data_IF_763061798243
#
_entry.id   IF_763061798243
#
_cell.length_a   1.000
_cell.length_b   1.000
_cell.length_c   1.000
_cell.angle_alpha   90.00
_cell.angle_beta   90.00
_cell.angle_gamma   90.00
#
_symmetry.space_group_name_H-M   'P 1'
#
loop_
_entity.id
_entity.type
_entity.pdbx_description
1 polymer ?
#
# COMPACT_ATOMS: atom_id res chain seq x y z
N UNK A 1 -35.95 24.69 -9.72
CA UNK A 1 -35.33 22.71 -9.12
C UNK A 1 -33.96 22.97 -9.57
N UNK A 2 -32.99 23.07 -8.06
CA UNK A 2 -31.95 22.61 -8.23
C UNK A 2 -31.64 20.99 -8.31
N UNK A 3 -31.00 20.25 -9.40
CA UNK A 3 -30.53 18.87 -8.86
C UNK A 3 -29.32 18.89 -8.17
N UNK A 4 -29.76 18.13 -7.15
CA UNK A 4 -28.61 17.56 -6.16
C UNK A 4 -27.90 17.04 -6.67
N UNK A 5 -26.59 17.42 -7.63
CA UNK A 5 -25.62 16.66 -7.26
C UNK A 5 -25.14 15.52 -6.32
N UNK A 6 -25.41 14.08 -5.82
CA UNK A 6 -25.46 13.11 -5.52
C UNK A 6 -23.89 13.19 -5.44
N UNK A 7 -23.02 13.46 -4.07
CA UNK A 7 -21.75 13.41 -3.71
C UNK A 7 -21.73 11.88 -4.22
N UNK A 8 -20.48 11.51 -5.12
CA UNK A 8 -20.56 10.23 -5.32
C UNK A 8 -19.50 9.36 -4.21
N UNK A 9 -19.77 9.02 -3.72
CA UNK A 9 -19.40 8.56 -1.99
C UNK A 9 -18.19 7.29 -2.23
N UNK A 10 -16.65 8.31 -2.51
CA UNK A 10 -15.96 7.64 -2.65
C UNK A 10 -15.95 6.81 -1.70
N UNK A 11 -15.67 5.26 -1.95
CA UNK A 11 -15.83 4.26 -1.02
C UNK A 11 -14.02 3.57 -0.14
N UNK A 12 -14.03 3.35 0.54
CA UNK A 12 -12.56 3.48 1.05
C UNK A 12 -12.64 2.07 1.95
N UNK A 13 -11.73 1.40 1.54
CA UNK A 13 -11.26 -0.27 2.21
C UNK A 13 -10.31 -0.13 3.14
N UNK A 14 -10.63 -0.21 4.33
CA UNK A 14 -9.56 0.18 5.13
C UNK A 14 -8.99 -1.50 5.81
N UNK A 15 -8.23 -1.61 5.71
CA UNK A 15 -7.22 -2.59 6.53
C UNK A 15 -6.88 -2.02 7.96
N UNK A 16 -7.52 -2.47 8.97
CA UNK A 16 -7.11 -2.58 10.45
C UNK A 16 -7.22 -3.78 11.36
N UNK A 17 -6.12 -4.08 12.72
CA UNK A 17 -6.33 -5.11 13.58
C UNK A 17 -7.84 -6.13 13.46
N UNK A 18 -8.74 -5.34 13.22
CA UNK A 18 -10.28 -6.16 13.47
C UNK A 18 -10.60 -6.50 11.95
N UNK A 19 -10.29 -5.61 11.41
CA UNK A 19 -10.59 -6.44 9.29
C UNK A 19 -9.47 -6.44 8.45
N UNK A 20 -8.83 -7.42 8.62
CA UNK A 20 -7.63 -8.32 7.70
C UNK A 20 -8.13 -8.51 6.80
N UNK A 21 -7.93 -8.52 5.22
CA UNK A 21 -7.97 -8.79 4.22
C UNK A 21 -7.89 -10.17 4.02
N UNK A 22 -8.23 -10.89 3.41
CA UNK A 22 -7.43 -12.25 2.39
C UNK A 22 -6.85 -12.26 1.06
N UNK A 23 -5.83 -12.99 0.74
CA UNK A 23 -5.03 -12.99 -0.41
C UNK A 23 -4.46 -11.43 -0.61
N UNK A 24 -4.42 -10.86 -1.95
CA UNK A 24 -3.63 -9.68 -2.22
C UNK A 24 -4.35 -8.50 -2.07
N UNK A 25 -3.49 -7.80 -1.67
CA UNK A 25 -3.58 -6.45 -0.90
C UNK A 25 -2.64 -4.99 -1.72
N UNK A 26 -3.26 -4.07 -2.36
CA UNK A 26 -4.73 -3.94 -2.19
C UNK A 26 -5.41 -4.64 -3.06
N UNK A 27 -6.36 -5.49 -3.72
CA UNK A 27 -6.77 -6.24 -4.75
C UNK A 27 -7.09 -5.91 -5.94
N UNK A 28 -6.48 -6.71 -6.68
CA UNK A 28 -6.69 -6.25 -8.25
C UNK A 28 -8.28 -6.21 -8.67
N UNK A 29 -8.91 -5.04 -9.28
CA UNK A 29 -10.13 -4.65 -9.55
C UNK A 29 -9.66 -4.86 -11.00
N UNK A 30 -9.68 -5.75 -12.28
CA UNK A 30 -9.53 -6.11 -13.38
C UNK A 30 -10.21 -7.00 -13.82
N UNK A 31 -11.06 -6.24 -14.96
CA UNK A 31 -11.63 -6.89 -16.26
C UNK A 31 -10.56 -7.34 -17.21
N UNK A 32 -9.45 -7.80 -16.85
CA UNK A 32 -8.62 -8.88 -17.14
C UNK A 32 -9.05 -10.41 -17.07
N UNK A 33 -9.85 -11.15 -18.07
CA UNK A 33 -10.10 -12.33 -18.16
C UNK A 33 -8.84 -13.20 -18.45
N UNK A 34 -7.77 -12.63 -18.32
CA UNK A 34 -6.60 -13.29 -18.52
C UNK A 34 -5.92 -13.71 -17.68
N UNK A 35 -6.11 -15.06 -16.87
CA UNK A 35 -5.69 -15.51 -15.59
C UNK A 35 -5.35 -17.14 -16.65
N UNK A 36 -3.89 -16.69 -16.75
CA UNK A 36 -3.39 -18.41 -17.10
C UNK A 36 -3.52 -19.08 -16.11
N UNK A 37 -4.23 -19.96 -15.85
CA UNK A 37 -4.09 -21.52 -14.50
C UNK A 37 -2.81 -21.96 -14.94
N UNK A 38 -1.96 -21.12 -14.52
CA UNK A 38 -0.95 -21.81 -13.88
C UNK A 38 0.01 -21.20 -12.92
N UNK A 39 -0.48 -21.67 -11.80
CA UNK A 39 0.64 -21.55 -10.51
C UNK A 39 1.61 -22.78 -10.69
N UNK A 40 2.53 -22.56 -11.89
CA UNK A 40 3.61 -23.42 -11.93
C UNK A 40 4.58 -23.10 -10.70
N UNK A 41 4.80 -23.93 -9.41
CA UNK A 41 5.78 -24.04 -8.73
C UNK A 41 6.87 -24.06 -9.37
N UNK A 42 7.52 -23.68 -10.09
CA UNK A 42 8.97 -23.65 -10.54
C UNK A 42 10.04 -23.17 -9.53
N UNK A 43 10.77 -24.00 -9.40
CA UNK A 43 11.61 -24.07 -7.60
C UNK A 43 13.15 -23.09 -7.86
N UNK A 44 13.07 -22.75 -9.21
CA UNK A 44 14.61 -22.14 -9.17
C UNK A 44 14.86 -20.65 -10.27
N UNK A 45 13.56 -19.84 -10.05
CA UNK A 45 14.28 -18.41 -10.43
C UNK A 45 12.88 -18.07 -9.48
N UNK A 46 14.27 -16.61 -8.83
CA UNK A 46 13.37 -15.56 -8.18
C UNK A 46 11.65 -14.91 -8.44
N UNK A 47 11.14 -15.87 -8.86
CA UNK A 47 9.57 -15.76 -9.22
C UNK A 47 8.92 -14.39 -7.85
N UNK A 48 9.10 -13.01 -8.13
CA UNK A 48 8.64 -12.29 -7.53
C UNK A 48 7.59 -12.73 -7.78
N UNK A 49 5.81 -12.73 -7.11
CA UNK A 49 4.84 -13.43 -7.27
C UNK A 49 4.68 -11.46 -8.58
N UNK A 50 3.39 -11.60 -9.37
CA UNK A 50 3.43 -10.85 -10.64
C UNK A 50 2.44 -10.03 -10.29
N UNK A 51 2.76 -9.21 -9.27
CA UNK A 51 2.17 -7.87 -8.75
C UNK A 51 3.12 -6.65 -9.35
N UNK A 52 3.13 -6.30 -10.59
CA UNK A 52 3.57 -4.96 -10.91
C UNK A 52 2.95 -4.15 -10.99
N UNK A 53 2.05 -4.18 -10.59
CA UNK A 53 1.10 -2.84 -9.95
C UNK A 53 1.34 -2.26 -9.14
N UNK A 54 1.74 -0.58 -8.82
CA UNK A 54 1.66 -0.05 -7.45
C UNK A 54 0.07 0.55 -7.02
N UNK A 55 0.14 1.00 -6.06
CA UNK A 55 -1.20 0.94 -5.30
C UNK A 55 -0.68 2.46 -4.66
N UNK A 56 -1.78 3.35 -4.93
CA UNK A 56 -2.18 4.64 -3.48
C UNK A 56 -2.51 4.25 -2.30
N UNK A 57 -1.69 4.42 -1.31
CA UNK A 57 -2.25 3.63 -0.25
C UNK A 57 -2.35 4.75 1.07
N UNK A 58 -2.75 5.21 1.53
CA UNK A 58 -3.38 5.69 3.01
C UNK A 58 -2.62 4.96 4.03
N UNK A 59 -1.87 5.45 4.87
CA UNK A 59 -1.91 4.44 6.24
C UNK A 59 -1.91 5.78 7.09
N UNK A 60 -2.35 5.42 8.50
CA UNK A 60 -2.49 6.22 9.64
C UNK A 60 -1.99 5.63 10.50
N UNK A 61 -1.51 6.32 11.85
CA UNK A 61 -0.82 5.42 12.42
C UNK A 61 -0.64 6.39 14.08
N UNK A 62 -0.20 6.12 14.98
CA UNK A 62 0.41 7.10 16.20
C UNK A 62 1.29 8.26 15.70
N UNK A 63 1.23 9.87 15.83
CA UNK A 63 2.64 10.54 15.47
C UNK A 63 3.87 9.67 15.96
N UNK A 64 3.80 9.47 17.29
CA UNK A 64 5.48 8.68 17.54
C UNK A 64 6.08 7.39 16.95
N UNK A 65 4.44 6.74 16.15
CA UNK A 65 4.94 5.23 15.97
C UNK A 65 4.81 5.81 13.77
N UNK A 66 4.94 6.61 13.51
CA UNK A 66 5.36 7.23 12.35
C UNK A 66 6.07 6.34 11.19
N UNK A 67 7.50 6.41 12.04
CA UNK A 67 8.85 5.92 11.99
C UNK A 67 8.74 4.50 11.59
N UNK A 68 7.87 4.06 12.68
CA UNK A 68 8.20 1.96 12.67
C UNK A 68 7.12 1.87 11.29
N UNK A 69 5.71 2.72 12.05
CA UNK A 69 4.87 2.27 10.54
C UNK A 69 5.71 2.14 9.26
N UNK A 70 5.97 3.22 8.46
CA UNK A 70 6.99 3.38 7.73
C UNK A 70 7.76 2.46 7.60
N UNK A 71 8.87 2.31 8.41
CA UNK A 71 9.83 0.96 8.51
C UNK A 71 9.00 -0.21 8.25
N UNK A 72 8.12 -0.80 8.46
CA UNK A 72 7.43 -1.89 8.29
C UNK A 72 6.91 -2.34 7.27
N UNK A 73 6.06 -1.10 6.59
CA UNK A 73 6.06 -1.31 5.20
C UNK A 73 6.86 -1.20 4.14
N UNK A 74 8.11 -0.76 4.46
CA UNK A 74 9.62 -0.77 3.60
C UNK A 74 10.19 -2.20 4.38
N UNK A 75 10.01 -3.13 4.75
CA UNK A 75 9.99 -3.94 5.46
C UNK A 75 9.38 -5.45 4.07
N UNK A 76 8.47 -5.09 4.33
CA UNK A 76 7.30 -6.17 3.76
C UNK A 76 7.22 -5.82 2.01
N UNK A 77 6.93 -4.66 1.65
CA UNK A 77 6.55 -3.93 0.30
C UNK A 77 7.73 -3.54 0.00
N UNK A 78 7.33 -3.15 -1.32
CA UNK A 78 8.36 -2.01 -2.38
C UNK A 78 7.70 -0.90 -2.34
N UNK A 79 7.86 -0.22 -1.24
CA UNK A 79 7.45 1.56 -1.56
C UNK A 79 8.28 2.30 -2.62
N UNK A 80 7.68 2.89 -3.39
CA UNK A 80 8.50 4.12 -4.44
C UNK A 80 7.97 5.48 -4.10
N UNK A 81 7.33 5.79 -3.81
CA UNK A 81 6.93 7.41 -2.72
C UNK A 81 6.08 7.03 -1.03
N UNK A 82 6.37 8.06 -0.39
CA UNK A 82 6.07 8.37 0.65
C UNK A 82 5.64 9.92 0.67
N UNK A 83 4.67 10.03 1.09
CA UNK A 83 4.09 11.50 1.77
C UNK A 83 3.56 11.58 2.48
N UNK A 84 4.12 12.19 3.66
CA UNK A 84 4.11 12.29 5.12
C UNK A 84 4.17 14.23 5.74
N UNK A 85 2.27 14.14 6.64
CA UNK A 85 3.06 15.53 6.98
C UNK A 85 3.58 15.39 8.31
N UNK A 86 3.92 16.21 9.19
CA UNK A 86 4.86 16.17 10.09
C UNK A 86 3.78 16.11 11.75
N UNK A 87 3.00 17.11 10.86
CA UNK A 87 1.65 16.98 11.77
C UNK A 87 0.38 16.28 11.76
N UNK A 88 0.36 15.65 10.77
CA UNK A 88 -0.68 14.37 10.42
C UNK A 88 -0.38 12.97 11.26
N UNK A 89 -1.38 12.29 11.68
CA UNK A 89 -0.84 11.20 12.05
C UNK A 89 -0.66 9.77 10.76
N UNK A 90 -1.17 9.93 9.95
CA UNK A 90 -0.17 9.26 8.80
C UNK A 90 -0.31 10.15 7.48
N UNK A 91 -0.66 9.26 6.15
CA UNK A 91 0.16 10.02 5.23
C UNK A 91 0.13 8.80 3.75
N UNK A 92 0.43 9.25 2.99
CA UNK A 92 0.50 8.19 1.72
C UNK A 92 1.39 7.62 1.45
N UNK A 93 1.45 5.98 0.59
CA UNK A 93 2.94 5.28 0.27
C UNK A 93 1.88 4.93 -1.39
N UNK A 94 3.05 5.16 -2.66
CA UNK A 94 2.74 4.37 -2.93
C UNK A 94 3.78 2.84 -2.82
N UNK A 95 2.90 2.38 -2.92
CA UNK A 95 3.51 0.79 -3.13
C UNK A 95 3.26 -0.23 -3.32
N UNK A 96 3.83 -1.60 -3.75
CA UNK A 96 3.52 -2.76 -4.69
C UNK A 96 2.27 -3.45 -4.20
N UNK A 97 1.48 -4.16 -4.73
CA UNK A 97 0.37 -4.68 -3.70
C UNK A 97 1.18 -6.18 -3.29
N UNK A 98 1.24 -6.56 -2.63
CA UNK A 98 1.09 -8.07 -1.35
C UNK A 98 0.53 -8.59 -1.43
N UNK A 99 0.81 -9.72 -0.69
CA UNK A 99 0.02 -10.98 -0.13
C UNK A 99 -0.38 -9.93 1.36
N UNK A 100 -1.68 -9.70 1.72
CA UNK A 100 -2.01 -9.20 3.35
C UNK A 100 -1.41 -9.63 4.74
N UNK A 101 -1.56 -10.81 4.51
CA UNK A 101 -0.75 -11.57 5.89
C UNK A 101 0.23 -11.10 5.79
N UNK A 102 1.44 -10.43 5.42
CA UNK A 102 2.75 -10.18 5.33
C UNK A 102 2.55 -8.50 5.61
N UNK A 103 1.21 -8.27 5.59
CA UNK A 103 1.22 -6.56 6.08
C UNK A 103 0.53 -6.84 7.49
N UNK A 104 0.00 -8.07 8.18
CA UNK A 104 -0.13 -8.02 9.77
C UNK A 104 0.43 -7.50 11.16
N UNK A 105 1.90 -7.66 10.43
CA UNK A 105 3.14 -7.36 11.36
C UNK A 105 3.04 -5.75 11.21
N UNK A 106 2.23 -5.07 10.42
CA UNK A 106 2.62 -3.72 10.26
C UNK A 106 1.47 -3.26 10.91
N UNK A 107 0.12 -3.52 10.85
CA UNK A 107 -0.96 -3.10 11.05
C UNK A 107 -1.90 -3.60 12.44
N UNK A 108 -1.87 -2.62 13.19
CA UNK A 108 -2.45 -2.66 13.91
C UNK A 108 -1.40 -2.48 15.83
N UNK A 109 0.04 -2.73 15.06
CA UNK A 109 0.89 -2.76 16.63
C UNK A 109 1.65 -1.01 16.24
N UNK A 110 2.09 -0.93 14.28
CA UNK A 110 2.79 0.10 14.45
C UNK A 110 2.17 1.07 13.48
N UNK A 111 1.34 0.54 12.74
CA UNK A 111 0.34 1.52 11.39
C UNK A 111 -1.33 1.24 12.29
N UNK A 112 -2.13 2.10 12.53
CA UNK A 112 -3.29 1.37 12.94
C UNK A 112 -3.78 1.52 11.87
N UNK A 113 -4.04 1.70 10.35
CA UNK A 113 -4.57 0.89 9.65
C UNK A 113 -3.80 1.28 8.10
N UNK A 114 -4.07 0.83 7.13
CA UNK A 114 -3.85 0.90 5.71
C UNK A 114 -5.20 1.13 5.61
N UNK A 115 -5.37 2.20 4.13
CA UNK A 115 -6.10 2.27 3.76
C UNK A 115 -6.46 2.48 1.40
N UNK A 116 -7.14 2.24 1.08
CA UNK A 116 -7.33 2.62 -0.35
C UNK A 116 -8.69 2.79 -1.25
N UNK A 117 -8.46 3.60 -1.71
CA UNK A 117 -9.91 4.07 -2.66
C UNK A 117 -10.49 3.12 -3.67
N UNK A 118 -11.27 2.55 -3.34
CA UNK A 118 -12.12 1.25 -3.76
C UNK A 118 -12.24 1.47 -5.64
N UNK A 119 -12.66 3.28 -6.47
CA UNK A 119 -12.48 3.07 -7.67
C UNK A 119 -11.47 3.50 -8.27
N UNK A 120 -10.17 3.65 -7.46
CA UNK A 120 -8.57 3.30 -8.08
C UNK A 120 -8.18 4.14 -9.19
N UNK A 121 -7.43 4.77 -8.81
CA UNK A 121 -6.02 5.20 -9.99
C UNK A 121 -4.95 4.10 -9.51
N UNK A 122 -4.55 2.58 -10.13
CA UNK A 122 -3.76 1.87 -9.99
C UNK A 122 -2.59 2.65 -11.19
N UNK A 123 -1.63 2.82 -10.42
CA UNK A 123 -1.05 3.56 -11.27
C UNK A 123 0.26 2.75 -11.80
N UNK A 124 0.61 2.69 -13.13
CA UNK A 124 1.34 1.76 -13.60
C UNK A 124 2.78 2.28 -13.15
N UNK A 125 3.37 1.80 -13.01
CA UNK A 125 4.94 1.79 -12.25
C UNK A 125 5.91 3.08 -13.40
N UNK A 126 6.30 4.16 -13.64
CA UNK A 126 7.08 4.76 -14.27
C UNK A 126 8.03 4.27 -14.62
N UNK A 127 8.95 4.19 -15.48
CA UNK A 127 9.88 3.55 -15.56
C UNK A 127 10.94 4.69 -14.90
N UNK A 128 11.49 4.04 -14.23
CA UNK A 128 13.20 4.93 -13.70
C UNK A 128 12.68 5.24 -12.19
N UNK A 129 11.60 5.19 -11.57
CA UNK A 129 11.47 4.89 -9.86
C UNK A 129 12.23 4.31 -9.23
N UNK A 130 13.78 4.51 -8.38
CA UNK A 130 14.04 3.73 -7.56
C UNK A 130 13.48 3.16 -6.05
N UNK A 131 13.18 2.11 -5.85
CA UNK A 131 12.73 1.72 -4.47
C UNK A 131 13.12 2.47 -3.47
N UNK A 132 12.17 3.46 -2.43
CA UNK A 132 12.37 4.08 -1.16
C UNK A 132 12.49 2.77 -0.14
N UNK A 133 14.60 2.98 0.04
CA UNK A 133 14.51 1.98 1.49
C UNK A 133 14.62 2.72 2.72
N UNK A 134 15.35 1.66 3.93
CA UNK A 134 15.23 2.10 5.26
C UNK A 134 16.26 3.05 5.47
N UNK A 135 17.54 3.19 4.64
CA UNK A 135 18.39 4.42 4.39
C UNK A 135 17.45 5.84 3.90
N UNK A 136 16.82 5.73 3.41
CA UNK A 136 16.10 6.88 2.78
C UNK A 136 15.34 7.59 3.91
N UNK A 137 14.33 6.23 4.90
CA UNK A 137 13.83 6.70 6.07
C UNK A 137 14.70 7.38 6.78
N UNK A 138 16.11 6.79 7.26
CA UNK A 138 16.62 6.95 8.38
C UNK A 138 16.88 8.57 7.87
N UNK A 139 17.76 9.22 6.65
CA UNK A 139 18.13 10.38 6.00
C UNK A 139 16.88 11.43 6.09
N UNK A 140 15.73 10.92 6.20
CA UNK A 140 14.77 11.88 5.99
C UNK A 140 14.12 12.36 8.03
N UNK A 141 14.26 11.43 8.68
CA UNK A 141 14.54 11.65 10.08
C UNK A 141 15.38 12.72 10.82
N UNK A 142 16.76 12.74 10.04
CA UNK A 142 17.91 13.22 10.66
C UNK A 142 18.13 14.93 9.70
N UNK A 143 16.94 15.07 8.55
CA UNK A 143 17.28 16.46 8.03
C UNK A 143 16.42 17.28 8.47
N UNK A 144 15.65 17.29 9.83
CA UNK A 144 14.98 17.96 10.71
C UNK A 144 15.95 17.70 12.24
#
# INVERSE_FOLDING_TARGET
>A
MAKSHSMDRTAFNKFNKSYIPVGVWPPQTYRDTSIPHKLEIQHDTKIWPYYNKIALVQYDCESSKQYYCLQCLIQHTEIYLIYSDKSASGGYVWMRQIVSGLLKSCVGEKCQSLEYDEQRSQIIRPAGLRQFTKEDLALRSTKD
#
